data_IF_299692442735
#
_entry.id   IF_299692442735
#
_cell.length_a   1.000
_cell.length_b   1.000
_cell.length_c   1.000
_cell.angle_alpha   90.00
_cell.angle_beta   90.00
_cell.angle_gamma   90.00
#
_symmetry.space_group_name_H-M   'P 1'
#
loop_
_entity.id
_entity.type
_entity.pdbx_description
1 polymer ?
#
# COMPACT_ATOMS: atom_id res chain seq x y z
N UNK A 1 3.96 -6.27 7.54
CA UNK A 1 3.13 -6.90 6.27
C UNK A 1 3.47 -7.71 5.69
N UNK A 2 4.96 -8.41 5.01
CA UNK A 2 5.01 -9.61 4.14
C UNK A 2 4.78 -10.59 4.19
N UNK A 3 5.18 -10.76 5.80
CA UNK A 3 4.69 -12.38 6.46
C UNK A 3 3.25 -12.80 5.81
N UNK A 4 2.02 -11.97 6.14
CA UNK A 4 0.84 -11.82 6.04
C UNK A 4 0.58 -12.55 4.26
N UNK A 5 1.22 -11.73 3.56
CA UNK A 5 0.74 -11.69 2.19
C UNK A 5 1.89 -13.05 1.76
N UNK A 6 2.59 -13.53 2.01
CA UNK A 6 3.30 -15.00 2.12
C UNK A 6 2.19 -15.93 2.85
N UNK A 7 1.47 -15.97 3.38
CA UNK A 7 0.75 -16.75 4.38
C UNK A 7 -0.97 -16.74 3.07
N UNK A 8 -1.38 -15.53 2.42
CA UNK A 8 -2.29 -15.83 1.19
C UNK A 8 -2.49 -17.02 0.78
N UNK A 9 -3.37 -17.41 0.36
CA UNK A 9 -3.55 -18.93 -0.48
C UNK A 9 -4.29 -18.59 -1.54
N UNK A 10 -4.31 -19.09 -2.52
CA UNK A 10 -5.05 -19.22 -3.85
C UNK A 10 -6.81 -19.10 -3.43
N UNK A 11 -7.26 -17.98 -3.49
CA UNK A 11 -9.08 -17.86 -3.06
C UNK A 11 -8.92 -16.82 -1.96
N UNK A 12 -7.87 -16.76 -1.64
CA UNK A 12 -8.07 -15.73 -0.72
C UNK A 12 -8.52 -14.41 -0.97
N UNK A 13 -8.61 -13.29 -0.59
CA UNK A 13 -8.79 -11.64 -0.50
C UNK A 13 -7.88 -11.11 0.51
N UNK A 14 -6.82 -10.24 -0.17
CA UNK A 14 -5.81 -9.12 1.23
C UNK A 14 -6.43 -8.31 1.11
N UNK A 15 -6.58 -7.79 2.23
CA UNK A 15 -7.05 -5.99 2.72
C UNK A 15 -6.10 -5.50 3.37
N UNK A 16 -5.32 -3.99 3.34
CA UNK A 16 -4.15 -3.67 3.64
C UNK A 16 -5.08 -2.23 4.23
N UNK A 17 -4.96 -2.06 5.25
CA UNK A 17 -5.17 -0.68 5.83
C UNK A 17 -3.76 -0.02 6.58
N UNK A 18 -2.93 0.19 5.79
CA UNK A 18 -1.81 0.79 6.11
C UNK A 18 -2.18 2.21 6.59
N UNK A 19 -1.30 2.59 7.42
CA UNK A 19 -1.56 4.42 7.98
C UNK A 19 -1.57 5.14 7.10
N UNK A 20 -1.97 6.13 6.55
CA UNK A 20 -2.76 6.82 6.08
C UNK A 20 -1.50 7.72 5.43
N UNK A 21 -1.44 7.86 3.93
CA UNK A 21 -0.34 8.83 3.37
C UNK A 21 -1.16 10.61 4.03
N UNK A 22 -0.39 10.97 4.38
CA UNK A 22 -0.42 12.67 4.90
C UNK A 22 -1.36 13.10 3.48
N UNK A 23 -2.17 13.94 4.04
CA UNK A 23 -2.94 14.94 2.64
C UNK A 23 -2.69 16.29 2.23
N UNK A 24 -1.51 16.59 2.65
CA UNK A 24 -0.86 17.57 2.04
C UNK A 24 0.79 17.21 1.77
N UNK A 25 1.89 17.80 0.73
CA UNK A 25 2.74 17.77 0.28
C UNK A 25 3.87 18.85 0.76
N UNK A 26 2.96 19.58 1.51
CA UNK A 26 4.10 20.84 2.65
C UNK A 26 3.84 19.83 4.22
N UNK A 27 3.00 19.49 4.34
CA UNK A 27 3.58 18.30 5.50
C UNK A 27 4.47 17.42 5.43
N UNK A 28 4.60 16.93 4.14
CA UNK A 28 6.05 15.83 4.33
C UNK A 28 7.52 16.71 4.42
N UNK A 29 7.90 17.35 5.00
CA UNK A 29 9.53 18.26 5.10
C UNK A 29 9.77 18.20 6.29
N UNK A 30 8.57 18.13 7.44
CA UNK A 30 8.73 18.39 9.01
C UNK A 30 8.06 16.85 9.79
N UNK A 31 8.00 15.75 9.36
CA UNK A 31 7.58 14.45 10.33
C UNK A 31 8.05 13.15 9.82
N UNK A 32 9.39 13.18 9.43
CA UNK A 32 10.02 12.00 9.70
C UNK A 32 10.11 11.92 11.10
N UNK A 33 9.09 11.53 12.04
CA UNK A 33 9.37 11.52 13.44
C UNK A 33 8.79 9.55 13.80
N UNK A 34 9.78 8.76 13.50
CA UNK A 34 9.94 7.44 14.73
C UNK A 34 8.63 6.31 14.62
N UNK A 35 9.07 5.57 14.12
CA UNK A 35 8.24 4.21 14.36
C UNK A 35 6.88 3.90 13.72
N UNK A 36 6.80 4.28 12.62
CA UNK A 36 5.67 3.22 11.50
C UNK A 36 5.53 3.57 10.69
N UNK A 37 6.25 3.27 9.28
CA UNK A 37 5.71 3.10 8.50
C UNK A 37 6.06 4.61 7.29
N UNK A 38 7.03 4.58 6.68
CA UNK A 38 7.01 5.80 5.74
C UNK A 38 6.80 5.73 4.22
N UNK A 39 6.95 6.28 3.51
CA UNK A 39 6.28 6.72 2.14
C UNK A 39 7.43 5.24 1.48
N UNK A 40 8.35 5.14 1.63
CA UNK A 40 9.03 3.95 0.70
C UNK A 40 8.50 2.43 1.48
N UNK A 41 7.62 2.35 2.51
CA UNK A 41 7.24 1.30 2.90
C UNK A 41 5.40 1.17 2.09
N UNK A 42 4.73 2.50 1.59
CA UNK A 42 3.55 2.75 1.14
C UNK A 42 3.54 2.40 -0.24
N UNK A 43 5.16 2.57 -1.35
CA UNK A 43 5.54 1.90 -2.55
C UNK A 43 6.03 0.22 -1.94
N UNK A 44 6.53 0.20 -1.55
CA UNK A 44 6.47 -1.38 -1.15
C UNK A 44 5.26 -2.31 -1.51
N UNK A 45 4.23 -1.89 -0.14
CA UNK A 45 3.44 -2.12 0.05
C UNK A 45 2.18 -2.38 -1.38
N UNK A 46 2.22 -1.44 -2.04
CA UNK A 46 1.69 -1.00 -3.34
C UNK A 46 2.55 -2.21 -4.38
N UNK A 47 3.65 -2.16 -4.32
CA UNK A 47 4.62 -3.78 -5.10
C UNK A 47 4.48 -4.66 -5.15
N UNK A 48 4.17 -4.87 -3.64
CA UNK A 48 3.93 -6.52 -3.09
C UNK A 48 1.94 -6.81 -2.99
N UNK A 49 1.45 -5.78 -3.77
CA UNK A 49 0.01 -6.03 -3.86
C UNK A 49 -0.07 -6.17 -5.14
N UNK A 50 0.44 -6.03 -6.38
CA UNK A 50 0.43 -6.12 -7.55
C UNK A 50 0.91 -7.09 -7.95
N UNK A 51 1.72 -7.54 -7.50
CA UNK A 51 2.64 -8.62 -7.64
C UNK A 51 1.68 -9.89 -7.03
N UNK A 52 1.20 -9.79 -6.45
CA UNK A 52 0.30 -11.01 -5.30
C UNK A 52 -1.06 -10.87 -6.30
N UNK A 53 -1.82 -10.16 -6.68
CA UNK A 53 -2.46 -9.65 -7.65
C UNK A 53 -2.29 -10.46 -9.02
N UNK A 54 -1.25 -10.17 -9.33
CA UNK A 54 -0.85 -10.74 -10.80
C UNK A 54 -0.04 -11.78 -10.47
N UNK A 55 0.64 -12.46 -10.01
CA UNK A 55 1.58 -13.49 -9.66
C UNK A 55 1.01 -14.45 -9.28
N UNK A 56 -0.15 -14.10 -8.20
CA UNK A 56 -1.21 -15.63 -7.30
C UNK A 56 -2.15 -15.39 -7.82
N UNK A 57 -2.68 -14.15 -8.45
CA UNK A 57 -3.97 -14.30 -9.18
C UNK A 57 -5.13 -14.31 -7.69
N UNK A 58 -4.67 -13.55 -6.08
CA UNK A 58 -5.04 -13.18 -4.85
C UNK A 58 -5.64 -11.47 -5.09
N UNK A 59 -6.69 -11.48 -4.87
CA UNK A 59 -7.63 -9.97 -5.44
C UNK A 59 -6.71 -8.98 -3.92
N UNK A 60 -6.40 -7.95 -4.32
CA UNK A 60 -5.35 -7.00 -2.83
C UNK A 60 -6.47 -6.25 -3.01
N UNK A 61 -6.78 -5.26 -1.87
CA UNK A 61 -8.03 -4.25 -1.56
C UNK A 61 -6.99 -3.31 -0.94
N UNK A 62 -6.57 -2.12 -1.12
CA UNK A 62 -5.92 -1.08 0.13
C UNK A 62 -6.87 -0.18 0.18
N UNK A 63 -6.53 0.21 1.20
CA UNK A 63 -7.69 1.65 1.26
C UNK A 63 -6.19 2.70 1.92
N UNK A 64 -6.50 3.73 1.45
CA UNK A 64 -5.67 5.21 1.64
C UNK A 64 -6.58 6.25 1.24
N UNK A 65 -5.77 7.18 1.86
CA UNK A 65 -6.27 8.86 1.88
C UNK A 65 -6.30 8.91 0.27
N UNK A 66 -7.43 9.85 -0.64
CA UNK A 66 -7.26 9.79 -2.01
C UNK A 66 -5.90 11.11 -2.45
N UNK A 67 -5.22 11.20 -1.96
CA UNK A 67 -3.65 11.56 -2.28
C UNK A 67 -3.30 11.97 -3.37
N UNK A 68 -2.61 12.47 -4.32
CA UNK A 68 -1.60 12.64 -6.05
C UNK A 68 -0.64 11.58 -5.69
N UNK A 69 0.02 11.30 -4.17
CA UNK A 69 1.25 10.51 -4.29
C UNK A 69 0.13 8.85 -4.42
N UNK A 70 -0.51 8.61 -3.18
CA UNK A 70 -1.67 7.54 -3.57
C UNK A 70 -1.87 6.97 -4.82
N UNK A 71 -2.26 7.85 -5.63
CA UNK A 71 -2.94 7.74 -7.00
C UNK A 71 -1.94 6.86 -7.93
N UNK A 72 -0.42 7.94 -7.52
CA UNK A 72 0.83 7.12 -8.74
C UNK A 72 1.18 6.00 -7.74
N UNK A 73 1.01 5.72 -6.61
CA UNK A 73 2.06 4.22 -6.07
C UNK A 73 0.55 2.99 -6.77
N UNK A 74 -0.57 3.19 -6.53
CA UNK A 74 -1.83 2.89 -6.80
C UNK A 74 -2.13 2.45 -8.35
N UNK A 75 -1.37 3.22 -9.34
CA UNK A 75 -2.11 3.50 -10.81
C UNK A 75 -2.12 2.35 -11.59
N UNK A 76 -1.31 1.08 -10.87
CA UNK A 76 -1.78 0.26 -11.93
C UNK A 76 -3.04 -1.10 -10.86
N UNK A 77 -3.39 -0.53 -10.05
CA UNK A 77 -5.12 -1.11 -9.42
C UNK A 77 -6.11 0.07 -9.83
N UNK A 78 -7.35 -0.98 -9.98
CA UNK A 78 -8.70 -0.11 -10.56
C UNK A 78 -9.05 0.23 -9.44
N UNK A 79 -10.07 1.57 -9.48
CA UNK A 79 -10.10 2.11 -8.89
C UNK A 79 -11.69 1.81 -8.19
#
# INVERSE_FOLDING_TARGET
YPETFRRARKGSVVYCDPPYAPLSNTANFTSYAGNGFTLDDQAALADMAERTATERGIPVLISNHDTTLTRRLYHGADL
#
